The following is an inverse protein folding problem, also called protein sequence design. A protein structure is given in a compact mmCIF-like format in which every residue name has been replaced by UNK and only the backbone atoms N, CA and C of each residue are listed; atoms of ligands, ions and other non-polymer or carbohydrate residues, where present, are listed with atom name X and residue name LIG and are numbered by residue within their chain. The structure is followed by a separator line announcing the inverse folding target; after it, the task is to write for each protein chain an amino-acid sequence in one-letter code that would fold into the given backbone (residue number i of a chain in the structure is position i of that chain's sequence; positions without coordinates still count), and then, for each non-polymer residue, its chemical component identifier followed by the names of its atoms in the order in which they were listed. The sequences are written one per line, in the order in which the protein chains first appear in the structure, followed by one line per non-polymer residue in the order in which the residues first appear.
data_IF_899597737874
#
_entry.id   IF_899597737874
#
_cell.length_a   1.000
_cell.length_b   1.000
_cell.length_c   1.000
_cell.angle_alpha   90.00
_cell.angle_beta   90.00
_cell.angle_gamma   90.00
#
_symmetry.space_group_name_H-M   'P 1'
#
loop_
_entity.id
_entity.type
_entity.pdbx_description
1 polymer ?
#
# COMPACT_ATOMS: atom_id res chain seq x y z
N UNK A 1 -23.73 -9.68 -44.54
CA UNK A 1 -22.77 -8.93 -43.76
C UNK A 1 -24.12 -7.77 -42.66
N UNK A 2 -24.08 -8.02 -41.36
CA UNK A 2 -24.83 -7.34 -40.69
C UNK A 2 -23.75 -6.28 -40.09
N UNK A 3 -24.32 -5.01 -40.92
CA UNK A 3 -23.53 -3.75 -39.82
C UNK A 3 -24.21 -4.03 -38.31
N UNK A 4 -23.81 -3.62 -37.48
CA UNK A 4 -24.28 -3.51 -36.10
C UNK A 4 -24.04 -2.03 -35.57
N UNK A 5 -25.08 -1.29 -35.66
CA UNK A 5 -25.38 0.14 -35.11
C UNK A 5 -25.62 0.09 -33.54
N UNK A 6 -24.69 0.22 -32.74
CA UNK A 6 -24.57 -0.08 -31.41
C UNK A 6 -25.16 1.54 -30.89
N UNK A 7 -26.46 1.67 -30.54
CA UNK A 7 -26.58 3.07 -29.92
C UNK A 7 -26.35 3.18 -28.82
N UNK A 8 -25.60 3.96 -28.52
CA UNK A 8 -25.30 3.90 -26.58
C UNK A 8 -26.18 4.91 -26.04
N UNK A 9 -27.23 4.63 -24.90
CA UNK A 9 -28.06 5.74 -24.75
C UNK A 9 -27.47 5.76 -23.23
N UNK A 10 -27.13 6.99 -22.60
CA UNK A 10 -26.61 7.02 -21.53
C UNK A 10 -27.32 7.52 -20.39
N UNK A 11 -27.95 6.75 -19.73
CA UNK A 11 -28.54 6.69 -17.86
C UNK A 11 -27.51 6.97 -17.14
N UNK A 12 -28.10 8.53 -16.48
CA UNK A 12 -26.82 9.23 -15.43
C UNK A 12 -27.36 8.65 -14.25
N UNK A 13 -26.66 7.52 -13.73
CA UNK A 13 -26.46 7.06 -12.52
C UNK A 13 -25.59 7.76 -12.06
N UNK A 14 -26.47 8.28 -10.67
CA UNK A 14 -25.39 8.78 -9.87
C UNK A 14 -24.56 8.05 -9.09
N UNK A 15 -23.43 8.02 -9.83
CA UNK A 15 -22.46 7.19 -9.15
C UNK A 15 -21.87 8.19 -8.24
N UNK A 16 -21.77 7.85 -7.19
CA UNK A 16 -20.23 8.62 -6.09
C UNK A 16 -18.99 8.06 -6.98
N UNK A 17 -18.71 8.76 -7.36
CA UNK A 17 -17.45 8.52 -8.42
C UNK A 17 -16.32 8.80 -7.57
N UNK A 18 -15.70 7.88 -7.21
CA UNK A 18 -14.16 8.14 -6.57
C UNK A 18 -13.39 8.46 -8.36
N UNK A 19 -12.85 9.88 -8.33
CA UNK A 19 -12.27 10.11 -8.95
C UNK A 19 -11.08 9.87 -9.23
N UNK A 20 -10.84 8.64 -10.30
CA UNK A 20 -9.79 8.06 -11.23
C UNK A 20 -9.30 9.00 -12.25
N UNK A 21 -8.64 10.06 -11.61
CA UNK A 21 -8.04 10.93 -12.94
C UNK A 21 -7.37 10.17 -13.82
N UNK A 22 -7.54 9.43 -14.62
CA UNK A 22 -6.32 9.23 -15.69
C UNK A 22 -5.23 10.99 -16.16
N UNK A 23 -4.28 10.94 -15.67
CA UNK A 23 -3.44 11.53 -15.60
C UNK A 23 -2.63 11.16 -16.74
N UNK A 24 -2.24 11.72 -18.14
CA UNK A 24 -1.22 11.12 -18.65
C UNK A 24 0.21 12.36 -18.16
N UNK A 25 1.29 11.74 -17.53
CA UNK A 25 2.20 12.97 -17.06
C UNK A 25 2.81 12.66 -15.51
N UNK A 26 3.87 11.42 -15.99
CA UNK A 26 4.64 11.25 -14.75
C UNK A 26 5.00 12.40 -13.87
N UNK A 27 4.33 12.81 -12.84
CA UNK A 27 4.70 13.87 -11.86
C UNK A 27 4.59 12.96 -10.56
N UNK A 28 5.65 12.52 -9.67
CA UNK A 28 5.06 11.43 -8.61
C UNK A 28 4.88 11.93 -7.45
N UNK A 29 4.65 13.63 -7.32
CA UNK A 29 3.43 13.94 -6.53
C UNK A 29 2.02 13.89 -6.95
N UNK A 30 1.57 12.88 -6.73
CA UNK A 30 -0.05 12.86 -6.83
C UNK A 30 -0.43 11.48 -6.12
N UNK A 31 -0.83 11.23 -5.04
CA UNK A 31 -1.95 11.03 -4.21
C UNK A 31 -2.17 11.49 -2.75
N UNK A 32 -1.54 11.87 -2.43
CA UNK A 32 -1.21 13.19 -1.08
C UNK A 32 -2.76 14.26 -1.57
N UNK A 33 -4.03 13.81 -0.79
CA UNK A 33 -5.36 14.25 -1.10
C UNK A 33 -5.19 15.98 -0.86
N UNK A 34 -5.00 16.61 -1.80
CA UNK A 34 -4.43 18.37 -1.56
C UNK A 34 -3.73 18.78 -0.45
N UNK A 35 -2.57 18.42 -0.90
CA UNK A 35 -1.25 19.31 0.57
C UNK A 35 -2.10 20.56 0.76
N UNK A 36 -1.93 20.93 1.48
CA UNK A 36 -2.77 22.01 2.02
C UNK A 36 -1.38 23.37 1.78
N UNK A 37 -0.25 23.66 1.95
CA UNK A 37 0.82 23.91 1.94
C UNK A 37 1.61 23.97 0.21
N UNK A 38 2.16 24.83 -0.24
CA UNK A 38 2.13 25.28 -1.26
C UNK A 38 3.83 24.74 -1.75
N UNK A 39 4.61 23.90 -0.64
CA UNK A 39 5.72 23.53 -0.95
C UNK A 39 6.23 22.67 0.24
N UNK A 40 5.25 22.76 0.99
CA UNK A 40 5.29 21.19 1.96
C UNK A 40 4.52 20.23 1.66
N UNK A 41 5.02 18.89 1.45
CA UNK A 41 3.99 17.81 1.43
C UNK A 41 4.40 16.40 2.75
N UNK A 42 4.10 16.01 3.47
CA UNK A 42 3.91 14.93 4.39
C UNK A 42 3.00 13.75 3.72
N UNK A 43 3.48 12.76 3.70
CA UNK A 43 2.87 11.28 3.26
C UNK A 43 1.84 11.10 4.34
N UNK A 44 1.59 11.50 5.26
CA UNK A 44 0.46 11.07 6.09
C UNK A 44 -0.47 12.27 6.11
N UNK A 45 -0.60 13.80 5.31
CA UNK A 45 -1.25 14.36 5.14
C UNK A 45 -2.52 13.41 4.23
N UNK A 46 -3.32 13.27 5.03
CA UNK A 46 -4.99 12.55 3.85
C UNK A 46 -5.89 12.79 4.45
N UNK A 47 -6.48 13.42 4.02
CA UNK A 47 -8.04 13.96 4.53
C UNK A 47 -8.87 12.38 4.48
N UNK A 48 -8.51 11.72 4.00
CA UNK A 48 -9.83 10.36 3.76
C UNK A 48 -9.50 9.53 5.26
N UNK A 49 -8.28 9.72 5.84
CA UNK A 49 -8.02 9.21 7.03
C UNK A 49 -7.45 10.40 8.39
N UNK A 50 -7.78 11.87 7.78
CA UNK A 50 -8.17 12.95 8.76
C UNK A 50 -6.25 12.93 9.64
N UNK A 51 -5.28 12.76 8.76
CA UNK A 51 -3.90 12.88 8.88
C UNK A 51 -3.86 11.66 9.86
N UNK A 52 -4.00 10.94 10.53
CA UNK A 52 -4.00 9.25 10.98
C UNK A 52 -3.03 8.74 10.44
N UNK A 53 -1.62 8.70 11.17
CA UNK A 53 -0.68 7.67 11.35
C UNK A 53 -0.61 6.28 12.44
N UNK A 54 0.07 5.36 12.25
CA UNK A 54 0.20 4.46 13.57
C UNK A 54 1.06 3.63 13.30
N UNK A 55 1.90 3.41 14.47
CA UNK A 55 2.55 1.73 13.85
C UNK A 55 3.82 2.20 13.43
N UNK A 56 4.46 1.59 12.45
CA UNK A 56 5.66 1.50 12.41
C UNK A 56 6.09 2.07 10.59
N UNK A 57 4.80 2.80 10.80
CA UNK A 57 5.02 3.79 9.21
C UNK A 57 6.05 4.53 8.89
N UNK A 58 6.61 4.78 7.98
CA UNK A 58 7.46 5.48 7.46
C UNK A 58 6.99 7.04 7.13
N UNK A 59 7.41 8.12 7.78
CA UNK A 59 6.58 8.98 7.30
C UNK A 59 8.13 10.11 6.02
N UNK A 60 6.98 10.41 5.04
CA UNK A 60 7.85 11.10 4.15
C UNK A 60 8.21 12.49 3.73
N UNK A 61 8.77 13.19 4.12
CA UNK A 61 8.42 14.63 4.23
C UNK A 61 9.15 15.68 2.92
N UNK A 62 8.80 16.04 1.87
CA UNK A 62 9.42 16.59 0.92
C UNK A 62 9.28 18.12 0.90
N UNK A 63 10.41 19.18 0.58
CA UNK A 63 10.19 20.18 0.20
C UNK A 63 10.43 20.78 -0.92
N UNK A 64 9.30 20.89 -2.18
CA UNK A 64 9.69 21.15 -3.09
C UNK A 64 9.84 22.87 -3.18
N UNK A 65 10.27 23.80 -2.90
CA UNK A 65 10.51 24.80 -2.85
C UNK A 65 11.31 25.86 -4.08
N UNK A 66 10.58 26.27 -5.05
CA UNK A 66 11.37 26.92 -5.73
C UNK A 66 12.74 27.79 -6.25
N UNK A 67 12.29 28.31 -4.41
CA UNK A 67 13.81 29.71 -4.20
C UNK A 67 15.15 28.39 -3.76
N UNK A 68 14.98 27.49 -3.62
CA UNK A 68 16.23 26.50 -2.99
C UNK A 68 15.84 25.17 -3.77
N UNK A 69 16.13 24.97 -4.94
CA UNK A 69 15.75 23.88 -6.31
C UNK A 69 16.91 23.41 -7.04
N UNK A 70 17.41 24.40 -6.97
CA UNK A 70 18.69 24.21 -8.31
C UNK A 70 19.96 23.51 -7.63
N UNK A 71 19.88 22.41 -8.57
CA UNK A 71 20.87 21.33 -8.31
C UNK A 71 22.32 21.83 -7.97
N UNK A 72 23.03 23.28 -9.04
CA UNK A 72 24.35 23.50 -9.22
C UNK A 72 24.80 24.66 -8.27
N UNK A 73 23.65 25.25 -7.26
CA UNK A 73 23.81 26.06 -6.57
C UNK A 73 23.82 25.83 -5.13
N UNK A 74 24.73 26.04 -3.98
CA UNK A 74 24.39 25.68 -2.79
C UNK A 74 23.75 26.69 -2.26
N UNK A 75 22.58 25.86 -1.34
CA UNK A 75 21.41 26.34 -0.76
C UNK A 75 22.15 25.61 0.57
N UNK A 76 21.35 26.41 1.83
CA UNK A 76 21.45 26.18 3.18
C UNK A 76 20.12 25.13 3.28
N UNK A 77 20.27 23.96 4.08
CA UNK A 77 19.29 22.98 4.31
C UNK A 77 18.39 23.75 4.96
N UNK A 78 16.84 23.25 4.30
CA UNK A 78 15.60 24.17 4.25
C UNK A 78 15.29 23.74 5.87
N UNK A 79 14.86 24.76 7.34
CA UNK A 79 14.40 24.31 8.34
C UNK A 79 13.74 23.53 8.33
N UNK A 80 13.34 22.55 8.30
CA UNK A 80 12.27 21.58 9.07
C UNK A 80 12.15 20.70 10.55
N UNK A 81 10.74 21.17 11.43
CA UNK A 81 11.36 20.17 12.63
C UNK A 81 9.92 19.66 12.96
N UNK A 82 10.28 18.43 13.86
CA UNK A 82 8.89 17.76 14.25
C UNK A 82 8.70 17.83 15.35
N UNK A 83 7.89 18.38 16.00
CA UNK A 83 7.41 18.79 17.46
C UNK A 83 8.52 19.49 17.67
N UNK A 84 8.66 20.99 17.24
CA UNK A 84 10.28 21.77 17.18
C UNK A 84 11.67 21.21 17.59
N UNK A 85 11.92 19.44 17.20
CA UNK A 85 12.75 19.38 16.73
C UNK A 85 13.49 18.69 15.63
N UNK A 86 14.61 19.31 14.97
CA UNK A 86 14.99 19.38 13.69
C UNK A 86 14.85 18.48 12.83
N UNK A 87 14.15 18.14 11.60
CA UNK A 87 14.46 17.35 10.68
C UNK A 87 15.69 17.57 10.03
N UNK A 88 16.72 16.47 10.13
CA UNK A 88 17.49 16.57 8.84
C UNK A 88 16.69 16.48 7.41
N UNK A 89 16.96 17.38 6.12
CA UNK A 89 16.55 17.36 5.04
C UNK A 89 17.85 17.15 4.19
N UNK A 90 17.88 16.06 3.01
CA UNK A 90 18.84 15.98 1.67
C UNK A 90 18.26 16.54 0.62
N UNK A 91 18.94 17.28 -0.57
CA UNK A 91 18.95 17.34 -1.90
C UNK A 91 18.86 16.22 -2.35
N UNK A 92 17.97 16.11 -3.47
CA UNK A 92 17.71 14.80 -4.48
C UNK A 92 18.27 15.66 -6.04
N UNK A 93 18.19 14.66 -6.95
CA UNK A 93 18.52 15.12 -8.21
C UNK A 93 17.39 15.60 -8.83
N UNK A 94 16.24 15.21 -8.55
CA UNK A 94 15.04 16.29 -9.36
C UNK A 94 14.35 18.00 -8.18
N UNK A 95 15.84 18.26 -7.65
CA UNK A 95 15.51 19.49 -7.05
C UNK A 95 14.81 19.53 -5.39
N UNK A 96 13.96 18.55 -5.33
CA UNK A 96 13.30 18.53 -4.13
C UNK A 96 13.92 18.49 -2.91
N UNK A 97 14.04 18.68 -1.99
CA UNK A 97 14.36 18.52 -0.57
C UNK A 97 13.55 16.77 0.34
N UNK A 98 14.11 16.20 0.69
CA UNK A 98 13.65 15.12 0.88
C UNK A 98 14.08 14.60 2.65
N UNK A 99 12.81 14.53 3.12
CA UNK A 99 13.28 13.64 4.29
C UNK A 99 12.69 12.21 5.26
N UNK A 100 12.90 11.25 5.88
CA UNK A 100 12.11 10.60 6.41
C UNK A 100 12.24 10.36 7.85
N UNK A 101 11.25 10.20 8.57
CA UNK A 101 10.65 9.95 10.20
C UNK A 101 9.59 9.29 10.37
N UNK A 102 10.07 8.21 11.69
CA UNK A 102 9.20 7.27 12.24
C UNK A 102 9.16 7.24 13.76
N UNK A 103 7.84 6.24 14.45
CA UNK A 103 8.53 6.29 15.88
C UNK A 103 9.19 5.35 15.86
N UNK A 104 10.46 5.99 17.17
CA UNK A 104 11.26 4.74 17.31
C UNK A 104 10.95 3.25 17.88
N UNK A 105 9.89 3.10 18.66
CA UNK A 105 9.56 2.12 19.18
C UNK A 105 9.04 1.02 18.33
N UNK A 106 8.20 1.82 17.60
CA UNK A 106 7.11 1.07 16.50
C UNK A 106 8.66 0.19 15.49
N UNK A 107 9.38 1.04 15.07
CA UNK A 107 11.05 0.57 14.29
C UNK A 107 11.38 0.13 14.75
N UNK A 108 11.72 -0.02 16.01
CA UNK A 108 12.20 -1.17 16.74
C UNK A 108 11.06 -2.27 16.65
N UNK A 109 10.01 -2.09 17.14
CA UNK A 109 8.90 -3.35 16.95
C UNK A 109 9.44 -4.09 15.99
N UNK A 110 8.76 -3.58 14.74
CA UNK A 110 9.04 -3.91 13.26
C UNK A 110 10.13 -4.36 12.61
N UNK A 111 11.70 -3.97 12.85
CA UNK A 111 12.66 -4.77 12.71
C UNK A 111 13.13 -5.48 13.57
N UNK A 112 13.20 -6.24 14.50
CA UNK A 112 12.57 -7.15 15.19
C UNK A 112 12.36 -8.80 14.96
N UNK A 113 11.19 -8.17 13.81
CA UNK A 113 10.62 -9.39 13.10
C UNK A 113 11.05 -9.69 11.85
N UNK A 114 12.43 -8.96 11.63
CA UNK A 114 13.53 -9.23 10.25
C UNK A 114 14.02 -10.48 10.54
N UNK A 115 13.47 -11.55 9.41
CA UNK A 115 14.24 -12.82 9.73
C UNK A 115 15.59 -13.05 8.20
N UNK A 116 15.60 -11.98 7.27
CA UNK A 116 16.30 -11.73 6.30
C UNK A 116 16.25 -10.86 5.88
N UNK A 117 17.95 -9.84 6.11
CA UNK A 117 18.06 -8.38 5.66
C UNK A 117 17.55 -8.13 4.53
N UNK A 118 17.24 -6.95 4.91
CA UNK A 118 16.78 -6.26 2.47
C UNK A 118 15.12 -7.46 2.63
N UNK A 119 14.18 -7.76 3.71
CA UNK A 119 12.89 -8.32 3.65
C UNK A 119 12.43 -7.83 4.71
N UNK A 120 10.87 -8.28 4.41
CA UNK A 120 9.86 -7.79 5.74
C UNK A 120 9.98 -6.31 6.05
N UNK A 121 9.80 -6.09 7.03
CA UNK A 121 9.64 -4.63 8.05
C UNK A 121 11.07 -4.32 8.30
N UNK A 122 11.99 -4.51 7.46
CA UNK A 122 13.75 -4.07 7.42
C UNK A 122 13.35 -2.76 7.36
N UNK A 123 14.37 -1.87 8.98
CA UNK A 123 14.57 -0.39 9.04
C UNK A 123 15.96 -0.10 8.28
N UNK A 124 16.67 -1.27 8.49
CA UNK A 124 18.19 -1.23 8.20
C UNK A 124 18.77 -1.32 9.48
N UNK A 125 20.01 -0.42 9.47
CA UNK A 125 21.06 -1.15 10.99
C UNK A 125 20.79 1.12 11.71
N UNK A 126 20.26 0.78 13.22
CA UNK A 126 20.17 1.81 13.85
C UNK A 126 21.38 2.64 14.51
N UNK A 127 21.51 3.68 14.70
CA UNK A 127 22.36 4.62 15.51
C UNK A 127 21.85 5.42 16.28
N UNK A 128 22.38 5.52 17.51
CA UNK A 128 21.87 6.45 18.40
C UNK A 128 21.97 7.72 18.21
N UNK A 129 21.01 9.03 18.67
CA UNK A 129 21.86 10.18 18.59
C UNK A 129 22.89 10.79 19.43
N UNK A 130 23.72 9.71 19.86
CA UNK A 130 24.63 10.14 20.63
C UNK A 130 26.06 10.00 19.58
N UNK A 131 25.53 9.59 18.39
CA UNK A 131 26.43 9.25 17.38
C UNK A 131 27.49 10.54 17.23
N UNK A 132 28.77 9.91 17.29
CA UNK A 132 29.98 11.19 16.75
C UNK A 132 29.80 11.13 15.15
N UNK A 133 29.67 9.99 14.31
CA UNK A 133 29.00 9.60 12.72
C UNK A 133 28.52 11.22 12.16
N UNK A 134 28.90 11.66 11.00
CA UNK A 134 28.52 12.95 10.18
C UNK A 134 28.74 12.57 9.06
N UNK A 135 27.43 12.08 8.25
CA UNK A 135 27.62 11.84 6.72
C UNK A 135 27.62 12.70 5.31
N UNK A 136 27.98 14.19 6.24
CA UNK A 136 28.23 15.17 5.78
C UNK A 136 28.79 16.64 6.60
N UNK A 137 29.72 17.30 6.45
CA UNK A 137 29.95 18.20 7.27
C UNK A 137 28.62 19.09 7.64
N UNK A 138 28.09 19.23 9.07
CA UNK A 138 27.15 20.17 9.42
C UNK A 138 25.72 18.99 9.61
N UNK A 139 26.09 17.96 9.18
CA UNK A 139 24.81 17.09 9.48
C UNK A 139 25.54 16.25 10.28
N UNK A 140 24.22 16.05 11.69
CA UNK A 140 23.84 14.97 13.26
C UNK A 140 22.52 14.91 13.17
N UNK A 141 22.29 14.52 13.80
CA UNK A 141 21.21 13.81 14.08
C UNK A 141 20.81 14.07 15.74
N UNK A 142 21.59 14.49 16.44
CA UNK A 142 21.72 14.86 18.15
C UNK A 142 20.29 15.34 18.56
N UNK A 143 19.24 16.23 17.71
CA UNK A 143 17.62 16.04 18.17
C UNK A 143 16.72 15.06 18.05
N UNK A 144 17.48 13.61 17.30
CA UNK A 144 16.42 13.07 17.28
C UNK A 144 16.70 11.92 18.48
N UNK A 145 15.96 10.79 18.38
CA UNK A 145 16.20 9.43 19.59
C UNK A 145 16.92 8.65 18.90
N UNK A 146 17.30 8.63 18.13
CA UNK A 146 18.03 7.29 16.92
C UNK A 146 18.05 7.79 15.43
N UNK A 147 18.40 7.24 14.65
CA UNK A 147 18.51 6.98 13.21
C UNK A 147 18.69 5.68 13.11
N UNK A 148 18.04 5.33 11.67
CA UNK A 148 18.50 4.16 10.27
C UNK A 148 19.26 4.17 9.28
N UNK A 149 20.12 3.88 9.33
CA UNK A 149 20.81 3.73 8.04
C UNK A 149 20.54 2.52 6.94
N UNK A 150 20.61 2.99 5.68
CA UNK A 150 19.78 1.91 4.66
C UNK A 150 21.13 0.89 4.22
N UNK A 151 22.20 0.45 5.00
CA UNK A 151 23.12 -0.45 4.41
C UNK A 151 24.14 -1.03 5.65
N UNK A 152 23.97 -1.79 6.08
CA UNK A 152 24.70 -2.94 6.55
C UNK A 152 26.30 -2.54 6.82
N UNK A 153 27.01 -2.51 7.88
CA UNK A 153 28.59 -2.06 7.34
C UNK A 153 29.18 -0.70 8.48
N UNK A 154 28.29 0.22 9.67
CA UNK A 154 28.57 1.04 10.19
C UNK A 154 28.97 0.51 11.46
N UNK A 155 30.31 1.31 12.09
CA UNK A 155 30.86 0.64 12.99
C UNK A 155 29.94 1.09 13.93
N UNK A 156 29.37 0.25 15.15
CA UNK A 156 28.48 0.67 16.31
C UNK A 156 27.15 0.84 15.82
N UNK A 157 26.74 0.26 14.62
CA UNK A 157 25.24 0.36 14.65
C UNK A 157 24.79 -0.78 14.89
N UNK A 158 23.38 -1.02 15.06
CA UNK A 158 22.93 -2.42 15.67
C UNK A 158 21.83 -2.58 14.74
N UNK A 159 21.65 -3.98 14.50
CA UNK A 159 20.48 -4.69 13.33
C UNK A 159 19.66 -5.31 14.40
N UNK A 160 18.28 -4.73 14.52
CA UNK A 160 16.88 -5.58 15.23
C UNK A 160 17.54 -5.81 16.46
N UNK A 161 17.72 -4.07 17.22
CA UNK A 161 17.93 -3.83 18.69
C UNK A 161 16.86 -4.63 19.20
N UNK A 162 17.49 -5.04 20.66
CA UNK A 162 16.52 -5.49 21.25
C UNK A 162 15.05 -4.10 22.40
N UNK A 163 16.05 -3.27 22.48
CA UNK A 163 14.82 -1.99 22.96
C UNK A 163 15.57 -0.74 22.71
N UNK A 164 15.09 0.45 22.85
CA UNK A 164 15.61 1.75 22.89
C UNK A 164 16.76 1.82 23.46
N UNK A 165 17.52 1.33 24.78
CA UNK A 165 18.65 1.73 25.30
C UNK A 165 20.02 0.22 24.66
N UNK A 166 19.22 -0.68 23.91
CA UNK A 166 20.18 -1.52 22.85
C UNK A 166 20.51 -0.53 21.67
N UNK A 167 20.32 0.33 21.13
CA UNK A 167 20.86 1.69 20.27
C UNK A 167 21.97 2.45 20.64
N UNK A 168 23.48 1.78 19.76
CA UNK A 168 24.68 2.04 20.57
C UNK A 168 25.21 3.48 19.67
N UNK A 169 25.76 4.24 19.85
CA UNK A 169 26.43 5.38 19.37
C UNK A 169 27.07 4.50 18.26
N UNK A 170 27.14 5.27 17.00
CA UNK A 170 27.79 5.02 15.61
C UNK A 170 28.91 6.12 15.22
N UNK A 171 30.11 5.53 15.40
CA UNK A 171 31.34 6.14 15.13
C UNK A 171 32.28 6.71 14.21
N UNK A 172 32.15 6.12 13.58
CA UNK A 172 32.38 6.25 11.93
C UNK A 172 31.86 6.01 10.56
N UNK A 173 31.35 6.48 9.96
CA UNK A 173 31.22 5.62 8.82
C UNK A 173 32.28 6.39 7.61
N UNK A 174 32.78 5.36 6.91
CA UNK A 174 33.16 5.41 5.12
C UNK A 174 32.02 5.31 4.86
N UNK A 175 32.26 5.21 3.28
CA UNK A 175 31.07 4.85 2.66
C UNK A 175 30.65 3.22 3.48
N UNK A 176 29.78 2.86 3.37
CA UNK A 176 29.29 1.42 3.61
C UNK A 176 29.52 0.43 2.49
N UNK A 177 30.38 -0.59 2.40
CA UNK A 177 30.05 -1.39 1.21
C UNK A 177 29.67 -2.20 1.64
N UNK A 178 28.17 -2.60 2.72
CA UNK A 178 27.51 -3.58 2.52
C UNK A 178 26.14 -3.22 1.69
N UNK A 179 25.56 -4.42 1.84
CA UNK A 179 24.15 -4.77 0.37
C UNK A 179 23.36 -3.38 1.51
N UNK A 180 22.41 -3.20 0.28
CA UNK A 180 21.57 -2.10 1.27
C UNK A 180 20.21 -2.93 1.65
N UNK A 181 19.93 -2.90 3.07
CA UNK A 181 18.93 -3.57 3.82
C UNK A 181 18.06 -3.00 4.01
N UNK A 182 17.67 -1.90 3.96
CA UNK A 182 16.42 -1.38 4.33
C UNK A 182 15.01 -1.80 3.55
N UNK A 183 13.92 -1.91 3.63
CA UNK A 183 12.86 -2.53 3.24
C UNK A 183 12.01 -1.71 3.61
N UNK A 184 11.90 -0.57 4.06
CA UNK A 184 10.60 0.18 4.51
C UNK A 184 11.18 1.64 3.72
N UNK A 185 11.65 1.79 2.69
CA UNK A 185 12.20 2.58 1.63
C UNK A 185 12.82 2.26 0.64
N UNK A 186 12.02 1.67 -0.15
CA UNK A 186 12.24 0.83 -1.67
C UNK A 186 12.51 1.80 -2.84
N UNK A 187 12.18 2.88 -3.00
CA UNK A 187 12.04 3.64 -4.05
C UNK A 187 12.72 5.10 -3.45
N UNK A 188 13.74 5.33 -2.68
CA UNK A 188 13.94 6.59 -2.64
C UNK A 188 14.40 7.72 -4.25
N UNK A 189 14.59 8.78 -3.54
CA UNK A 189 15.42 9.40 -4.50
C UNK A 189 16.63 9.93 -4.56
N UNK A 190 17.57 9.83 -5.68
CA UNK A 190 18.82 9.56 -6.07
C UNK A 190 19.38 11.15 -5.42
N UNK A 191 20.45 11.16 -4.44
CA UNK A 191 20.58 12.79 -4.23
C UNK A 191 21.68 13.04 -4.93
N UNK A 192 21.38 14.61 -4.54
CA UNK A 192 22.49 15.69 -5.51
C UNK A 192 24.11 15.78 -5.28
N UNK A 193 24.86 14.75 -6.12
CA UNK A 193 26.42 14.72 -5.70
C UNK A 193 27.18 16.46 -6.55
N UNK A 194 26.15 17.53 -7.18
CA UNK A 194 26.86 17.82 -7.38
C UNK A 194 27.99 18.66 -6.55
N UNK A 195 29.10 18.73 -6.61
CA UNK A 195 29.71 19.75 -5.97
C UNK A 195 29.94 21.35 -5.95
N UNK A 196 28.70 21.42 -6.61
CA UNK A 196 28.47 23.18 -6.22
C UNK A 196 27.31 23.73 -5.62
N UNK A 197 26.37 22.53 -6.19
CA UNK A 197 24.81 22.52 -5.27
C UNK A 197 24.74 21.49 -3.62
N UNK A 198 24.09 20.46 -3.54
CA UNK A 198 24.12 19.76 -2.33
C UNK A 198 25.42 19.05 -2.04
N UNK A 199 26.24 19.07 -2.85
CA UNK A 199 27.18 17.96 -2.49
C UNK A 199 27.42 16.44 -1.96
N UNK A 200 25.84 15.73 -2.15
CA UNK A 200 26.34 14.47 -1.44
C UNK A 200 27.60 13.78 -1.55
N UNK A 201 28.16 13.58 -0.40
CA UNK A 201 29.32 12.77 -0.94
C UNK A 201 29.01 11.49 -1.04
N UNK A 202 30.10 10.35 -1.08
CA UNK A 202 30.19 8.94 -0.75
C UNK A 202 29.30 8.34 0.20
N UNK A 203 29.86 8.86 1.42
CA UNK A 203 29.48 8.53 2.83
C UNK A 203 27.58 8.73 3.33
N UNK A 204 27.21 9.59 2.67
CA UNK A 204 25.88 10.37 2.30
C UNK A 204 24.74 9.50 1.95
N UNK A 205 25.65 9.71 0.47
CA UNK A 205 25.05 8.46 -0.86
C UNK A 205 24.81 6.71 0.09
N UNK A 206 26.19 6.45 0.88
CA UNK A 206 26.09 5.23 1.07
C UNK A 206 25.21 5.09 2.60
N UNK A 207 24.87 6.03 3.16
CA UNK A 207 24.00 5.38 4.26
C UNK A 207 22.51 5.98 3.84
N UNK A 208 22.25 6.50 2.74
CA UNK A 208 20.43 7.07 2.32
C UNK A 208 19.90 5.68 1.59
N UNK A 209 18.67 5.76 2.07
CA UNK A 209 18.03 6.71 2.91
C UNK A 209 17.98 6.94 4.17
N UNK A 210 17.96 7.72 5.27
CA UNK A 210 17.92 7.66 6.67
C UNK A 210 16.37 8.26 7.00
N UNK A 211 16.02 7.04 8.42
CA UNK A 211 14.97 7.26 9.25
C UNK A 211 15.37 8.21 10.06
N UNK A 212 15.18 9.17 10.42
CA UNK A 212 15.11 9.75 12.05
C UNK A 212 14.22 9.75 12.71
N UNK A 213 14.53 9.11 13.79
CA UNK A 213 13.20 8.28 14.47
C UNK A 213 12.98 9.18 15.76
N UNK A 214 11.70 9.54 16.07
CA UNK A 214 11.40 10.61 17.13
C UNK A 214 10.56 9.28 18.35
N UNK A 215 10.07 10.01 19.62
CA UNK A 215 9.42 9.12 20.36
C UNK A 215 8.06 9.76 20.24
N UNK A 216 6.80 9.18 19.79
CA UNK A 216 5.23 10.06 19.98
C UNK A 216 5.04 8.93 21.09
N UNK A 217 5.74 8.28 22.17
CA UNK A 217 4.82 7.28 22.92
C UNK A 217 3.51 7.81 23.87
N UNK A 218 3.06 9.28 23.94
CA UNK A 218 2.19 9.85 24.46
C UNK A 218 0.77 9.70 24.14
N UNK A 219 0.58 8.61 23.39
CA UNK A 219 -1.22 8.13 22.67
C UNK A 219 -2.34 8.85 23.23
N UNK A 220 -2.81 9.65 22.58
CA UNK A 220 -2.92 10.13 21.21
C UNK A 220 -1.46 11.45 21.16
N UNK A 221 -0.87 11.58 20.43
CA UNK A 221 0.55 12.68 20.21
C UNK A 221 0.00 13.38 18.99
N UNK A 222 0.20 14.40 19.13
CA UNK A 222 0.06 15.48 17.75
C UNK A 222 1.11 15.48 17.36
N UNK A 223 2.06 15.45 16.06
CA UNK A 223 2.54 15.82 15.06
C UNK A 223 2.97 16.62 14.11
N UNK A 224 3.39 18.12 14.56
CA UNK A 224 3.69 19.22 14.06
C UNK A 224 4.93 19.06 13.14
N UNK A 225 4.58 19.07 11.46
CA UNK A 225 5.51 19.10 11.00
C UNK A 225 5.63 20.11 10.39
N UNK A 226 6.95 21.43 10.77
CA UNK A 226 6.68 22.83 10.42
C UNK A 226 7.92 23.17 9.45
N UNK A 227 7.79 23.55 7.99
CA UNK A 227 9.16 24.15 7.42
C UNK A 227 8.89 25.65 7.37
N UNK A 228 9.77 26.24 8.46
CA UNK A 228 10.24 27.22 8.34
C UNK A 228 10.37 28.39 6.89
N UNK A 229 9.75 28.44 6.12
CA UNK A 229 9.80 28.83 4.80
C UNK A 229 9.86 30.36 4.98
N UNK A 230 11.17 31.01 4.21
CA UNK A 230 11.08 32.78 4.42
C UNK A 230 9.22 33.08 4.05
N UNK A 231 8.95 33.85 4.26
CA UNK A 231 7.99 34.41 4.18
C UNK A 231 6.45 33.67 4.64
N UNK A 232 6.85 33.03 5.91
CA UNK A 232 5.84 32.56 6.39
C UNK A 232 5.94 30.93 6.72
N UNK A 233 5.71 30.44 7.93
CA UNK A 233 5.53 28.56 8.13
C UNK A 233 4.89 27.84 7.42
N UNK A 234 4.96 26.58 6.54
CA UNK A 234 4.17 25.91 6.54
C UNK A 234 4.06 24.90 7.08
N UNK A 235 2.63 24.30 7.45
CA UNK A 235 2.55 23.33 9.23
C UNK A 235 1.83 22.29 8.46
N UNK A 236 1.55 20.88 8.93
CA UNK A 236 1.07 19.64 8.80
C UNK A 236 1.03 19.37 9.95
N UNK A 237 -0.60 18.78 10.65
CA UNK A 237 -0.47 18.50 12.09
C UNK A 237 -0.84 17.32 11.69
N UNK A 238 -0.01 15.59 12.41
CA UNK A 238 -0.84 14.32 12.10
C UNK A 238 -1.09 14.24 13.68
N UNK A 239 -1.59 13.15 13.73
CA UNK A 239 -2.27 12.78 14.74
C UNK A 239 -1.21 10.93 14.76
N UNK A 240 -0.59 10.59 15.71
CA UNK A 240 0.14 9.58 15.73
C UNK A 240 -0.92 9.00 17.29
N UNK A 241 -1.42 8.08 16.99
CA UNK A 241 -2.54 7.19 17.50
C UNK A 241 -3.10 5.98 16.71
N UNK A 242 -4.17 5.10 17.20
CA UNK A 242 -4.93 4.03 16.81
C UNK A 242 -5.54 4.40 15.81
N UNK A 243 -5.83 3.72 14.46
CA UNK A 243 -6.37 4.26 13.64
C UNK A 243 -7.87 4.38 14.21
N UNK A 244 -8.85 5.19 14.45
CA UNK A 244 -10.09 5.43 14.57
C UNK A 244 -10.88 4.05 13.43
N UNK A 245 -11.71 3.38 14.34
CA UNK A 245 -12.50 2.24 13.35
C UNK A 245 -13.09 2.92 12.36
N UNK A 246 -14.03 4.22 12.38
CA UNK A 246 -14.14 4.65 11.02
C UNK A 246 -13.79 5.37 10.16
N UNK A 247 -11.93 5.11 9.99
CA UNK A 247 -11.32 5.22 8.84
C UNK A 247 -10.99 3.58 8.53
N UNK A 248 -11.05 2.96 9.07
CA UNK A 248 -11.16 1.34 8.61
C UNK A 248 -12.06 1.32 8.28
N UNK A 249 -11.92 0.66 6.23
CA UNK A 249 -12.95 -0.13 6.02
C UNK A 249 -12.68 -1.28 5.10
N UNK A 250 -13.73 -2.24 4.77
CA UNK A 250 -13.80 -3.28 3.90
C UNK A 250 -14.86 -3.39 2.48
N UNK A 251 -14.60 -3.02 1.81
CA UNK A 251 -15.78 -3.50 0.58
C UNK A 251 -15.94 -4.23 -0.67
N UNK A 252 -16.99 -4.56 -1.01
CA UNK A 252 -17.07 -5.57 -2.53
C UNK A 252 -17.52 -4.87 -3.53
N UNK A 253 -17.51 -4.88 -4.43
CA UNK A 253 -17.88 -4.25 -5.99
C UNK A 253 -19.23 -4.64 -6.24
N UNK A 254 -19.70 -5.76 -5.60
CA UNK A 254 -21.33 -6.26 -6.10
C UNK A 254 -21.79 -6.61 -4.57
N UNK A 255 -23.33 -6.37 -4.76
CA UNK A 255 -24.19 -6.94 -3.92
C UNK A 255 -24.55 -8.49 -3.70
N UNK A 256 -24.70 -8.83 -4.94
CA UNK A 256 -24.44 -10.29 -5.53
C UNK A 256 -23.75 -10.44 -6.99
N UNK A 257 -23.10 -11.97 -6.61
CA UNK A 257 -22.17 -12.40 -7.62
C UNK A 257 -22.86 -13.66 -8.70
N UNK A 258 -22.63 -13.61 -9.84
CA UNK A 258 -23.17 -14.39 -10.67
C UNK A 258 -22.06 -15.39 -10.67
N UNK A 259 -21.96 -16.92 -11.36
CA UNK A 259 -20.82 -17.93 -11.28
C UNK A 259 -19.49 -17.29 -11.97
N UNK A 260 -18.24 -17.68 -11.56
CA UNK A 260 -17.44 -17.30 -12.40
C UNK A 260 -16.77 -16.10 -12.70
N UNK A 261 -17.09 -15.60 -11.62
CA UNK A 261 -17.28 -13.76 -11.30
C UNK A 261 -15.91 -13.31 -10.62
N UNK A 262 -15.12 -12.29 -11.02
CA UNK A 262 -14.09 -11.62 -10.65
C UNK A 262 -14.82 -10.90 -8.96
N UNK A 263 -14.50 -10.88 -8.00
CA UNK A 263 -14.44 -10.77 -6.41
C UNK A 263 -13.67 -9.69 -6.05
N UNK A 264 -14.00 -8.12 -6.42
CA UNK A 264 -12.91 -7.41 -5.83
C UNK A 264 -13.39 -6.69 -4.46
N UNK A 265 -11.95 -7.08 -3.61
CA UNK A 265 -12.56 -6.70 -2.59
C UNK A 265 -11.37 -5.26 -2.15
N UNK A 266 -11.94 -4.11 -1.82
CA UNK A 266 -11.32 -2.90 -1.33
C UNK A 266 -10.71 -2.72 0.04
N UNK A 267 -9.71 -2.25 0.82
CA UNK A 267 -9.60 -2.67 2.04
C UNK A 267 -8.86 -0.70 2.41
N UNK A 268 -9.49 -0.06 3.04
CA UNK A 268 -9.07 1.02 3.28
C UNK A 268 -8.09 1.26 4.98
N UNK A 269 -7.54 1.24 5.17
CA UNK A 269 -6.24 1.36 6.17
C UNK A 269 -5.47 2.09 6.38
N UNK A 270 -4.54 2.58 6.68
CA UNK A 270 -3.44 3.66 6.97
C UNK A 270 -2.61 3.47 7.16
N UNK A 271 -3.04 2.35 7.87
CA UNK A 271 -1.93 1.78 9.22
C UNK A 271 -1.47 0.29 8.48
N UNK A 272 -1.71 0.17 6.46
CA UNK A 272 -0.79 -0.88 6.35
C UNK A 272 0.29 0.07 5.24
N UNK A 273 -0.01 1.37 5.20
CA UNK A 273 1.05 1.92 4.57
C UNK A 273 1.97 2.18 4.72
N UNK A 274 3.19 1.35 4.96
CA UNK A 274 4.67 1.65 5.47
C UNK A 274 5.73 1.85 4.75
N UNK A 275 5.51 2.15 3.54
CA UNK A 275 6.72 2.70 2.57
C UNK A 275 5.65 3.56 1.79
N UNK A 276 6.25 4.98 2.15
CA UNK A 276 6.07 5.97 1.46
C UNK A 276 6.23 6.09 -0.01
N UNK A 277 7.10 5.70 -0.54
CA UNK A 277 7.98 5.49 -1.83
C UNK A 277 7.56 4.42 -2.77
N UNK A 278 7.04 3.15 -2.46
CA UNK A 278 6.61 2.15 -3.40
C UNK A 278 5.19 1.67 -2.54
N UNK A 279 4.29 1.42 -3.89
CA UNK A 279 3.30 0.53 -3.68
C UNK A 279 3.50 -0.90 -2.25
N UNK A 280 2.69 -0.73 -1.39
CA UNK A 280 3.06 -1.62 -0.41
C UNK A 280 1.94 -2.84 -0.39
N UNK A 281 2.62 -4.07 -0.18
CA UNK A 281 1.79 -5.30 -0.46
C UNK A 281 2.20 -6.09 1.09
N UNK A 282 0.52 -6.63 0.97
CA UNK A 282 0.45 -7.44 2.50
C UNK A 282 -0.25 -8.43 1.93
N UNK A 283 0.05 -10.04 2.42
CA UNK A 283 -0.53 -11.44 2.11
C UNK A 283 -0.90 -12.00 3.43
N UNK A 284 -2.11 -12.33 2.92
CA UNK A 284 -2.53 -13.25 4.46
C UNK A 284 -2.78 -14.94 3.86
N UNK A 285 -2.73 -15.58 5.24
CA UNK A 285 -3.35 -16.81 5.10
C UNK A 285 -4.92 -16.21 6.00
N UNK A 286 -5.50 -16.43 5.35
CA UNK A 286 -6.84 -15.98 5.52
C UNK A 286 -7.99 -16.87 6.17
N UNK A 287 -7.74 -18.21 6.28
CA UNK A 287 -8.79 -19.05 6.91
C UNK A 287 -7.95 -18.84 8.46
N UNK A 288 -9.30 -18.72 9.19
CA UNK A 288 -9.40 -18.72 10.90
C UNK A 288 -8.19 -19.43 12.11
N UNK A 289 -8.93 -20.94 11.84
CA UNK A 289 -8.04 -21.70 12.47
C UNK A 289 -6.69 -21.70 12.24
N UNK A 290 -5.82 -21.11 11.29
CA UNK A 290 -4.19 -20.82 10.84
C UNK A 290 -3.94 -19.69 10.57
N UNK A 291 -4.41 -18.72 10.67
CA UNK A 291 -4.13 -17.53 9.94
C UNK A 291 -2.65 -16.67 9.95
N UNK A 292 -2.09 -16.22 9.20
CA UNK A 292 -0.93 -16.21 8.85
C UNK A 292 -1.07 -14.32 8.48
N UNK A 293 -0.20 -13.57 8.77
CA UNK A 293 0.62 -12.11 8.13
C UNK A 293 1.98 -11.63 7.53
N UNK A 294 1.80 -11.42 6.37
CA UNK A 294 3.28 -11.02 5.93
C UNK A 294 3.17 -9.75 5.23
N UNK A 295 4.19 -9.11 5.15
CA UNK A 295 4.49 -7.73 4.63
C UNK A 295 5.60 -7.86 3.35
N UNK A 296 5.12 -7.57 1.96
CA UNK A 296 6.35 -8.00 1.04
C UNK A 296 6.18 -9.27 0.93
N UNK A 297 5.48 -10.01 0.43
CA UNK A 297 5.65 -11.54 0.39
C UNK A 297 6.06 -11.68 -1.63
N UNK A 298 5.47 -10.47 -2.07
CA UNK A 298 5.60 -10.26 -3.33
C UNK A 298 5.80 -8.86 -3.56
N UNK A 299 6.84 -8.52 -4.45
CA UNK A 299 7.19 -7.17 -4.61
C UNK A 299 5.88 -6.83 -5.71
N UNK A 300 6.23 -4.77 -5.84
CA UNK A 300 5.09 -4.46 -7.03
C UNK A 300 5.02 -5.10 -8.19
N UNK A 301 5.53 -6.04 -8.82
CA UNK A 301 5.61 -6.41 -9.93
C UNK A 301 4.81 -8.18 -10.03
N UNK A 302 4.69 -8.49 -8.69
CA UNK A 302 3.89 -9.91 -8.50
C UNK A 302 5.29 -11.05 -8.50
N UNK A 303 6.79 -10.48 -8.17
CA UNK A 303 7.55 -11.25 -8.56
C UNK A 303 7.92 -11.51 -7.13
N UNK A 304 8.04 -13.04 -6.29
CA UNK A 304 8.81 -13.37 -5.26
C UNK A 304 9.96 -12.35 -4.71
N UNK A 305 9.34 -11.38 -3.36
CA UNK A 305 10.34 -10.81 -2.59
C UNK A 305 10.42 -12.00 -1.37
N UNK A 306 9.87 -12.08 0.15
CA UNK A 306 10.18 -12.51 1.14
C UNK A 306 9.80 -14.48 0.64
N UNK A 307 8.53 -14.14 -0.03
CA UNK A 307 8.10 -15.63 -0.12
C UNK A 307 8.96 -16.60 -0.34
N UNK A 308 9.27 -18.02 -0.02
CA UNK A 308 9.79 -18.88 -0.03
C UNK A 308 11.48 -18.64 0.89
N UNK A 309 11.79 -17.77 1.19
CA UNK A 309 12.79 -17.01 2.20
C UNK A 309 12.88 -17.13 3.58
N UNK A 310 13.51 -17.15 3.96
CA UNK A 310 13.76 -16.47 5.82
C UNK A 310 13.21 -15.46 6.16
N UNK A 311 12.90 -14.20 5.26
CA UNK A 311 11.79 -13.30 5.21
C UNK A 311 10.73 -13.07 5.49
N UNK A 312 9.82 -14.39 5.19
CA UNK A 312 8.69 -14.36 5.03
C UNK A 312 8.09 -14.60 6.72
N UNK A 313 8.17 -13.67 7.51
CA UNK A 313 7.73 -13.32 8.78
C UNK A 313 6.76 -13.33 9.60
N UNK A 314 5.82 -14.30 9.87
CA UNK A 314 4.78 -13.97 9.91
C UNK A 314 4.19 -12.82 11.36
N UNK A 315 3.75 -12.14 11.12
CA UNK A 315 3.19 -10.61 12.27
C UNK A 315 2.35 -10.78 12.69
N UNK A 316 1.53 -11.79 12.47
CA UNK A 316 -0.21 -11.72 13.33
C UNK A 316 0.13 -11.80 15.09
N UNK A 317 1.48 -12.31 15.34
CA UNK A 317 1.93 -12.48 17.09
C UNK A 317 2.52 -10.64 17.28
N UNK A 318 2.64 -9.94 16.44
CA UNK A 318 3.30 -8.56 16.05
C UNK A 318 1.74 -7.48 16.58
N UNK A 319 0.75 -7.57 15.69
CA UNK A 319 -0.04 -6.58 15.75
C UNK A 319 -0.17 -5.70 17.08
N UNK A 320 -0.23 -6.29 18.12
CA UNK A 320 -0.01 -5.52 20.04
C UNK A 320 0.77 -4.30 19.47
N UNK A 321 2.29 -4.89 19.31
CA UNK A 321 3.03 -4.08 19.30
C UNK A 321 3.19 -3.10 18.08
N UNK A 322 2.78 -3.44 17.16
CA UNK A 322 2.59 -2.52 15.83
C UNK A 322 1.16 -1.47 16.02
N UNK A 323 0.53 -1.29 17.19
CA UNK A 323 -0.64 -0.61 17.58
C UNK A 323 -1.82 -1.16 16.65
N UNK A 324 -2.10 -2.44 15.62
CA UNK A 324 -2.85 -2.70 15.37
C UNK A 324 -4.51 -3.21 16.36
N UNK A 325 -3.83 -3.91 17.25
CA UNK A 325 -5.04 -4.25 18.09
C UNK A 325 -5.83 -5.78 17.82
N UNK A 326 -6.82 -5.17 17.21
CA UNK A 326 -7.78 -5.82 16.68
C UNK A 326 -7.88 -5.79 15.37
N UNK A 327 -7.44 -4.82 14.48
CA UNK A 327 -7.29 -4.66 13.33
C UNK A 327 -5.77 -5.62 12.27
N UNK A 328 -5.68 -5.38 11.35
CA UNK A 328 -4.55 -5.67 10.41
C UNK A 328 -4.75 -7.58 10.45
N UNK A 329 -5.65 -8.41 11.09
CA UNK A 329 -6.15 -10.26 10.24
C UNK A 329 -7.54 -9.67 9.77
N UNK A 330 -7.00 -10.15 8.56
CA UNK A 330 -7.85 -10.64 7.61
C UNK A 330 -8.01 -12.51 7.21
N UNK A 331 -9.81 -12.04 7.45
CA UNK A 331 -9.83 -13.82 7.13
C UNK A 331 -11.18 -13.99 6.63
N UNK A 332 -10.99 -15.44 6.26
CA UNK A 332 -11.94 -15.53 5.01
C UNK A 332 -12.90 -16.73 4.98
N UNK A 333 -13.68 -16.95 5.13
CA UNK A 333 -14.68 -18.04 4.71
C UNK A 333 -15.45 -18.55 3.40
N UNK A 334 -14.62 -19.13 2.89
CA UNK A 334 -15.20 -19.18 1.38
C UNK A 334 -16.85 -20.11 1.19
N UNK A 335 -17.29 -21.03 2.42
CA UNK A 335 -18.21 -21.42 2.31
C UNK A 335 -19.03 -21.21 3.93
N UNK A 336 -19.26 -20.52 3.87
CA UNK A 336 -20.19 -19.78 5.20
C UNK A 336 -21.45 -20.35 6.04
N UNK A 337 -22.17 -21.11 4.79
CA UNK A 337 -23.40 -21.42 4.61
C UNK A 337 -22.90 -23.14 4.59
N UNK A 338 -21.78 -23.70 4.17
CA UNK A 338 -21.39 -24.88 4.06
C UNK A 338 -21.57 -25.21 2.39
N UNK A 339 -21.70 -24.32 1.35
CA UNK A 339 -21.15 -24.30 -0.23
C UNK A 339 -20.44 -23.37 -0.41
N UNK A 340 -19.46 -24.29 -0.84
CA UNK A 340 -18.04 -23.03 -1.69
C UNK A 340 -18.57 -22.04 -2.62
N UNK A 341 -18.74 -20.74 -1.87
CA UNK A 341 -18.83 -19.83 -2.95
C UNK A 341 -17.77 -18.84 -3.88
N UNK A 342 -16.57 -19.21 -3.12
CA UNK A 342 -15.20 -18.65 -3.79
C UNK A 342 -14.28 -19.21 -3.94
N UNK A 343 -13.74 -19.75 -4.93
CA UNK A 343 -12.04 -19.88 -5.20
C UNK A 343 -11.28 -19.05 -5.44
N UNK A 344 -9.77 -19.57 -5.18
CA UNK A 344 -8.62 -17.87 -5.43
C UNK A 344 -8.14 -18.44 -6.14
N UNK A 345 -7.57 -17.79 -6.75
CA UNK A 345 -6.75 -17.65 -7.99
C UNK A 345 -5.30 -16.94 -8.39
N UNK A 346 -4.80 -17.29 -8.75
CA UNK A 346 -3.40 -16.34 -9.34
C UNK A 346 -3.73 -14.97 -10.08
N UNK A 347 -3.07 -13.78 -9.63
CA UNK A 347 -3.22 -12.68 -10.61
C UNK A 347 -1.74 -12.07 -10.87
N UNK A 348 -1.20 -11.11 -11.57
CA UNK A 348 0.06 -10.57 -12.03
C UNK A 348 0.56 -9.56 -10.68
N UNK A 349 0.04 -10.09 -9.50
CA UNK A 349 0.63 -9.98 -8.02
C UNK A 349 0.79 -10.89 -7.21
N UNK A 350 -0.07 -12.00 -7.22
CA UNK A 350 -0.11 -13.03 -6.76
C UNK A 350 0.41 -14.22 -6.98
N UNK A 351 1.30 -15.03 -7.03
CA UNK A 351 1.61 -16.40 -7.76
C UNK A 351 1.20 -17.14 -7.16
N UNK A 352 -0.38 -17.92 -6.92
CA UNK A 352 -0.70 -18.89 -6.80
C UNK A 352 -0.20 -20.29 -7.31
N UNK A 353 0.13 -21.04 -6.81
CA UNK A 353 0.37 -22.57 -7.68
C UNK A 353 -0.92 -23.75 -6.69
N UNK A 354 -0.92 -24.59 -7.93
CA UNK A 354 -2.24 -25.25 -7.65
C UNK A 354 -1.52 -26.68 -8.40
N UNK A 355 -1.96 -27.94 -8.11
CA UNK A 355 -1.22 -29.27 -8.09
C UNK A 355 -1.63 -29.32 -10.11
N UNK A 356 -3.09 -28.81 -10.33
CA UNK A 356 -3.14 -28.83 -12.03
C UNK A 356 -2.40 -27.67 -12.94
N UNK A 357 -1.67 -26.85 -12.18
CA UNK A 357 -0.52 -25.99 -12.80
C UNK A 357 -1.98 -25.15 -13.04
N UNK A 358 -3.24 -24.50 -12.79
CA UNK A 358 -3.91 -23.81 -13.25
C UNK A 358 -3.38 -22.36 -12.33
N UNK A 359 -3.05 -22.47 -10.89
CA UNK A 359 -3.01 -21.46 -10.18
C UNK A 359 -4.36 -20.87 -9.06
N UNK A 360 -5.40 -21.88 -9.48
CA UNK A 360 -6.98 -21.80 -9.53
C UNK A 360 -7.41 -23.15 -8.15
N UNK A 361 -8.12 -22.66 -7.60
CA UNK A 361 -8.77 -23.67 -6.45
C UNK A 361 -9.25 -23.17 -5.27
N UNK A 362 -9.68 -24.36 -4.40
CA UNK A 362 -10.26 -23.87 -3.15
C UNK A 362 -8.68 -23.95 -2.07
N UNK A 363 -9.45 -23.73 -1.35
CA UNK A 363 -8.08 -23.97 -0.08
C UNK A 363 -7.29 -24.59 0.30
N UNK A 364 -7.71 -25.63 0.04
CA UNK A 364 -6.96 -27.14 -0.05
C UNK A 364 -6.27 -27.43 -1.30
N UNK A 365 -6.37 -26.53 -2.44
CA UNK A 365 -5.78 -26.72 -3.48
C UNK A 365 -4.70 -25.74 -4.10
N UNK A 366 -4.62 -24.74 -3.42
CA UNK A 366 -3.99 -23.32 -3.62
C UNK A 366 -2.93 -22.87 -2.51
N UNK A 367 -2.02 -22.37 -3.06
CA UNK A 367 -0.33 -22.07 -2.01
C UNK A 367 0.48 -21.03 -2.45
N UNK A 368 1.10 -20.93 -1.40
CA UNK A 368 2.14 -19.72 -2.19
C UNK A 368 3.41 -20.76 -2.10
N UNK A 369 4.49 -20.46 -2.09
CA UNK A 369 5.72 -21.07 -1.68
C UNK A 369 5.92 -21.07 0.30
N UNK A 370 5.44 -20.14 0.53
CA UNK A 370 5.56 -19.93 2.21
C UNK A 370 4.31 -20.10 3.09
N UNK A 371 3.13 -20.21 2.00
CA UNK A 371 1.65 -20.28 2.92
C UNK A 371 0.81 -21.75 2.07
N UNK A 372 1.11 -22.33 2.69
CA UNK A 372 0.77 -24.45 2.34
C UNK A 372 -1.17 -24.34 1.92
N UNK A 373 -1.00 -25.36 1.39
CA UNK A 373 -2.56 -25.65 1.39
C UNK A 373 -3.51 -25.58 2.52
N UNK A 374 -4.68 -25.19 2.50
CA UNK A 374 -5.52 -25.17 3.71
C UNK A 374 -5.05 -23.38 4.36
N UNK A 375 -4.54 -22.79 3.69
CA UNK A 375 -4.26 -21.21 5.00
C UNK A 375 -4.88 -20.19 3.58
N UNK A 376 -5.70 -20.65 2.51
CA UNK A 376 -6.01 -19.50 1.81
C UNK A 376 -5.61 -18.23 1.56
N UNK A 377 -4.51 -18.35 0.74
CA UNK A 377 -3.71 -17.64 0.56
C UNK A 377 -4.21 -16.35 -0.03
N UNK A 378 -4.24 -14.81 0.34
CA UNK A 378 -5.02 -13.63 -0.64
C UNK A 378 -3.62 -12.48 -0.20
N UNK A 379 -3.60 -11.90 -1.33
CA UNK A 379 -2.99 -10.86 -1.57
C UNK A 379 -3.60 -9.33 -1.44
N UNK A 380 -3.22 -8.23 -1.18
CA UNK A 380 -3.79 -7.02 -0.95
C UNK A 380 -2.37 -6.01 -1.69
N UNK A 381 -2.23 -5.47 -2.71
CA UNK A 381 -1.47 -4.57 -2.61
C UNK A 381 -2.30 -2.82 -2.99
N UNK A 382 -1.42 -1.96 -2.78
CA UNK A 382 -1.60 -0.77 -2.65
C UNK A 382 -2.20 -0.37 -3.91
N UNK A 383 -3.52 0.66 -4.13
CA UNK A 383 -4.36 0.42 -5.35
C UNK A 383 -4.35 2.00 -5.65
N UNK A 384 -4.50 2.71 -6.75
CA UNK A 384 -4.37 4.26 -7.00
C UNK A 384 -3.42 5.18 -6.59
N UNK A 385 -1.85 4.13 -6.65
CA UNK A 385 -0.13 4.69 -6.45
C UNK A 385 0.28 4.25 -5.19
N UNK A 386 1.18 5.02 -4.93
CA UNK A 386 2.17 4.98 -3.88
C UNK A 386 1.51 5.56 -2.68
N UNK A 387 1.61 5.39 -1.37
CA UNK A 387 1.48 6.36 -0.11
C UNK A 387 -0.23 6.35 -0.33
N UNK A 388 -1.33 5.53 -0.55
CA UNK A 388 -2.87 6.18 -0.66
C UNK A 388 -3.19 5.47 0.73
N UNK A 389 -2.82 4.10 1.29
CA UNK A 389 -3.67 3.83 2.58
C UNK A 389 -4.87 2.85 1.99
N UNK A 390 -5.28 2.44 0.30
CA UNK A 390 -5.91 2.12 0.21
C UNK A 390 -5.40 0.80 -0.71
N UNK A 391 -6.25 -0.51 -0.25
CA UNK A 391 -5.46 -1.71 -0.81
C UNK A 391 -6.85 -2.82 -1.71
N UNK A 392 -6.10 -3.06 -2.35
CA UNK A 392 -6.63 -3.94 -3.48
C UNK A 392 -6.58 -5.92 -3.65
N UNK A 393 -7.30 -6.28 -3.87
CA UNK A 393 -6.85 -8.08 -4.31
C UNK A 393 -6.80 -8.25 -5.68
N UNK A 394 -6.47 -7.03 -6.32
CA UNK A 394 -6.18 -6.86 -7.50
C UNK A 394 -5.43 -6.37 -8.39
N UNK A 395 -4.61 -7.08 -9.69
CA UNK A 395 -4.00 -6.47 -10.35
C UNK A 395 -4.16 -5.49 -10.90
N UNK A 396 -2.91 -5.03 -12.10
CA UNK A 396 -2.89 -3.85 -13.15
C UNK A 396 -4.15 -4.39 -14.23
N UNK A 397 -4.17 -5.37 -14.50
CA UNK A 397 -5.00 -6.59 -15.86
C UNK A 397 -6.31 -6.64 -14.92
N UNK A 398 -6.42 -6.18 -13.84
CA UNK A 398 -8.27 -5.95 -13.15
C UNK A 398 -8.49 -7.40 -12.81
N UNK A 399 -7.41 -8.15 -12.45
CA UNK A 399 -8.03 -9.96 -12.01
C UNK A 399 -7.75 -10.01 -10.31
N UNK A 400 -8.74 -10.41 -9.96
CA UNK A 400 -8.73 -10.53 -8.47
C UNK A 400 -8.03 -11.55 -7.88
N UNK A 401 -7.50 -11.65 -6.86
CA UNK A 401 -7.27 -12.90 -6.20
C UNK A 401 -8.61 -13.72 -6.00
N UNK A 402 -10.32 -13.18 -5.75
CA UNK A 402 -10.90 -14.27 -5.55
C UNK A 402 -11.85 -14.01 -6.45
N UNK A 403 -12.39 -14.94 -6.93
CA UNK A 403 -13.54 -15.46 -8.02
C UNK A 403 -14.59 -16.38 -7.36
N UNK A 404 -15.89 -15.94 -7.77
CA UNK A 404 -17.12 -17.24 -7.28
C UNK A 404 -16.77 -18.34 -8.01
N UNK A 405 -17.19 -19.49 -7.23
CA UNK A 405 -16.63 -20.98 -7.80
C UNK A 405 -17.75 -20.84 -9.07
N UNK A 406 -17.50 -21.68 -9.94
CA UNK A 406 -18.53 -21.86 -11.57
C UNK A 406 -20.19 -22.88 -11.33
N UNK A 407 -20.24 -22.51 -10.32
CA UNK A 407 -21.76 -23.47 -10.36
C UNK A 407 -22.85 -23.14 -9.42
N UNK A 408 -24.05 -23.04 -9.80
CA UNK A 408 -25.24 -22.58 -9.74
C UNK A 408 -25.53 -22.89 -8.16
N UNK A 409 -25.03 -24.23 -7.59
CA UNK A 409 -25.17 -23.86 -6.16
C UNK A 409 -24.95 -22.87 -5.46
N UNK A 410 -24.12 -21.93 -5.66
CA UNK A 410 -23.47 -20.93 -5.15
C UNK A 410 -25.03 -19.83 -4.99
N UNK A 411 -26.64 -19.48 -5.47
CA UNK A 411 -27.42 -18.95 -5.42
C UNK A 411 -27.91 -18.85 -3.82
N UNK A 412 -27.80 -17.47 -3.50
CA UNK A 412 -28.16 -17.44 -2.08
C UNK A 412 -27.86 -18.14 -0.81
N UNK A 413 -26.73 -18.07 -1.17
CA UNK A 413 -25.20 -18.25 0.01
C UNK A 413 -24.65 -17.55 -0.40
N UNK A 414 -23.53 -17.11 0.70
CA UNK A 414 -22.60 -16.36 1.03
C UNK A 414 -21.34 -17.04 1.22
N UNK A 415 -20.05 -16.35 1.15
CA UNK A 415 -18.85 -16.63 1.78
C UNK A 415 -18.92 -15.45 2.37
N UNK A 416 -17.86 -15.12 3.78
CA UNK A 416 -17.37 -14.19 4.61
C UNK A 416 -16.49 -13.87 4.68
N UNK A 417 -15.86 -12.34 4.66
CA UNK A 417 -14.80 -11.93 4.85
C UNK A 417 -14.70 -11.16 6.36
N UNK A 418 -13.82 -10.65 6.69
CA UNK A 418 -13.59 -10.04 8.33
C UNK A 418 -12.44 -9.55 8.69
N UNK A 419 -12.61 -7.90 8.73
CA UNK A 419 -11.27 -7.23 8.74
C UNK A 419 -11.77 -6.24 10.21
N UNK A 420 -10.65 -5.99 10.78
CA UNK A 420 -11.24 -4.90 11.54
C UNK A 420 -12.40 -5.48 12.70
N UNK A 421 -12.73 -6.24 12.75
CA UNK A 421 -14.02 -6.83 13.31
C UNK A 421 -15.16 -6.39 12.54
N UNK A 422 -14.91 -5.99 11.53
CA UNK A 422 -16.35 -6.34 10.89
C UNK A 422 -16.45 -7.15 9.95
N UNK A 423 -17.55 -7.80 9.67
CA UNK A 423 -17.65 -8.67 8.62
C UNK A 423 -18.78 -8.59 7.41
N UNK A 424 -18.25 -9.00 6.14
CA UNK A 424 -18.87 -8.41 4.58
C UNK A 424 -19.47 -9.81 3.75
N UNK A 425 -20.77 -9.99 3.19
CA UNK A 425 -20.83 -11.00 2.76
C UNK A 425 -20.83 -10.69 1.09
N UNK A 426 -20.07 -11.82 0.99
CA UNK A 426 -19.69 -12.09 -0.67
C UNK A 426 -20.90 -12.86 -0.79
N UNK A 427 -22.26 -12.66 -1.70
CA UNK A 427 -23.66 -13.43 -2.18
C UNK A 427 -23.46 -13.70 -3.39
N UNK A 428 -24.03 -15.08 -3.52
CA UNK A 428 -24.10 -15.48 -4.97
C UNK A 428 -25.41 -15.16 -5.49
N UNK A 429 -25.90 -14.72 -6.41
CA UNK A 429 -26.88 -14.17 -6.88
C UNK A 429 -27.07 -14.08 -8.23
N UNK A 430 -28.13 -14.74 -9.13
CA UNK A 430 -28.57 -14.41 -10.35
C UNK A 430 -29.76 -14.03 -10.98
N UNK A 431 -29.46 -12.72 -11.74
CA UNK A 431 -30.75 -12.04 -12.00
C UNK A 431 -31.12 -12.90 -13.55
N UNK A 432 -32.17 -12.32 -14.03
CA UNK A 432 -32.82 -12.96 -15.50
C UNK A 432 -32.61 -11.92 -16.20
N UNK A 433 -32.25 -12.70 -17.44
CA UNK A 433 -31.90 -11.80 -18.93
C UNK A 433 -33.04 -11.13 -19.22
N UNK A 434 -33.64 -9.77 -19.93
CA UNK A 434 -34.66 -9.22 -20.16
C UNK A 434 -34.08 -9.03 -21.48
N UNK A 435 -35.71 -9.08 -22.93
CA UNK A 435 -35.45 -8.16 -23.37
C UNK A 435 -36.14 -7.53 -23.95
N UNK A 436 -36.47 -6.42 -24.46
CA UNK A 436 -37.03 -5.58 -24.12
C UNK A 436 -37.05 -5.13 -26.40
N UNK A 437 -38.09 -4.81 -26.98
CA UNK A 437 -38.18 -4.44 -28.49
C UNK A 437 -39.24 -3.01 -28.11
N UNK A 438 -38.40 -2.26 -29.17
CA UNK A 438 -39.03 -1.01 -29.02
C UNK A 438 -38.90 -0.64 -30.65
N UNK A 439 -40.47 -0.17 -30.76
CA UNK A 439 -41.10 0.08 -32.15
C UNK A 439 -40.30 1.67 -32.44
N UNK A 440 -39.56 1.85 -33.61
CA UNK A 440 -38.38 3.01 -33.88
C UNK A 440 -39.29 4.33 -34.11
N UNK A 441 -41.06 4.07 -34.28
CA UNK A 441 -41.60 5.28 -34.52
C UNK A 441 -43.00 4.73 -34.28
N UNK A 442 -42.95 4.28 -32.59
CA UNK A 442 -44.04 3.90 -32.12
C UNK A 442 -45.12 2.89 -33.06
N UNK A 443 -45.05 2.38 -34.36
CA UNK A 443 -45.60 1.09 -35.57
C UNK A 443 -45.04 0.73 -35.67
N UNK A 444 -45.74 -0.30 -35.69
CA UNK A 444 -45.03 -1.72 -35.92
C UNK A 444 -45.61 -2.43 -37.77
N UNK A 445 -45.06 -1.54 -38.45
CA UNK A 445 -45.00 -2.17 -40.00
C UNK A 445 -44.27 -2.91 -40.32
N UNK A 446 -45.05 -3.87 -41.24
CA UNK A 446 -44.42 -4.99 -41.61
C UNK A 446 -42.96 -4.74 -42.67
N UNK A 447 -42.26 -5.10 -42.32
CA UNK A 447 -40.91 -5.11 -43.14
C UNK A 447 -39.76 -4.16 -42.40
N UNK A 448 -40.21 -3.83 -41.52
CA UNK A 448 -39.24 -2.65 -40.63
C UNK A 448 -38.55 -3.07 -39.76
N UNK A 449 -37.29 -2.83 -39.46
CA UNK A 449 -36.00 -3.85 -38.68
C UNK A 449 -36.60 -3.15 -37.26
N UNK A 450 -36.73 -3.74 -36.26
CA UNK A 450 -37.04 -3.63 -35.03
C UNK A 450 -35.74 -3.84 -34.12
N UNK A 451 -35.28 -2.58 -33.55
CA UNK A 451 -33.89 -2.86 -32.36
C UNK A 451 -34.65 -3.93 -31.56
N UNK A 452 -33.90 -4.64 -30.75
CA UNK A 452 -33.84 -6.07 -29.94
C UNK A 452 -32.92 -5.79 -28.65
N UNK A 453 -32.81 -5.16 -27.70
CA UNK A 453 -32.56 -4.98 -26.39
C UNK A 453 -32.34 -6.33 -25.61
N UNK A 454 -31.49 -6.68 -25.57
CA UNK A 454 -30.77 -7.93 -24.31
C UNK A 454 -30.16 -7.21 -23.39
N UNK A 455 -30.41 -7.28 -22.14
CA UNK A 455 -30.15 -7.12 -20.35
C UNK A 455 -30.13 -8.18 -20.11
N UNK A 456 -28.62 -8.38 -19.56
CA UNK A 456 -28.14 -9.70 -18.78
C UNK A 456 -27.40 -8.81 -17.77
N UNK A 457 -27.85 -9.22 -16.43
CA UNK A 457 -27.06 -8.53 -15.10
C UNK A 457 -25.81 -9.68 -14.88
N UNK A 458 -25.81 -10.82 -15.52
CA UNK A 458 -24.91 -12.01 -15.04
C UNK A 458 -23.98 -12.46 -16.14
N UNK A 459 -24.29 -11.89 -17.03
CA UNK A 459 -23.17 -11.97 -18.07
C UNK A 459 -22.05 -11.07 -17.77
N UNK A 460 -22.18 -10.03 -17.24
CA UNK A 460 -20.94 -9.76 -16.49
C UNK A 460 -20.07 -10.01 -15.76
N UNK A 461 -18.88 -10.77 -15.81
CA UNK A 461 -18.22 -11.75 -14.50
C UNK A 461 -16.80 -10.76 -13.97
N UNK A 462 -16.55 -9.44 -15.03
CA UNK A 462 -15.47 -8.35 -14.37
C UNK A 462 -16.23 -6.83 -14.45
N UNK A 463 -16.77 -6.44 -12.81
CA UNK A 463 -17.31 -5.09 -12.91
C UNK A 463 -15.99 -3.94 -13.50
N UNK A 464 -14.53 -4.25 -13.10
CA UNK A 464 -13.60 -3.26 -13.78
C UNK A 464 -13.38 -2.91 -15.02
N UNK A 465 -14.02 -3.71 -15.97
CA UNK A 465 -13.60 -3.84 -17.49
C UNK A 465 -15.07 -4.15 -17.90
N UNK A 466 -15.05 -3.48 -19.34
CA UNK A 466 -16.32 -3.61 -20.63
C UNK A 466 -16.00 -4.78 -21.19
N UNK A 467 -17.52 -5.98 -20.66
CA UNK A 467 -17.11 -7.23 -21.45
C UNK A 467 -18.12 -7.09 -22.52
N UNK A 468 -17.34 -7.69 -23.59
CA UNK A 468 -18.32 -7.70 -24.77
C UNK A 468 -19.18 -9.01 -24.58
N UNK A 469 -20.79 -9.08 -24.89
CA UNK A 469 -21.89 -10.06 -24.51
C UNK A 469 -21.52 -11.18 -26.11
N UNK A 470 -21.13 -12.16 -25.70
CA UNK A 470 -20.46 -12.85 -26.23
C UNK A 470 -22.10 -13.51 -26.75
N UNK A 471 -23.13 -13.67 -27.73
CA UNK A 471 -24.39 -14.90 -28.22
C UNK A 471 -23.99 -15.85 -28.29
N UNK A 472 -23.19 -16.41 -28.86
CA UNK A 472 -22.56 -17.85 -30.23
C UNK A 472 -21.17 -18.78 -29.58
N UNK A 473 -20.91 -18.40 -28.13
CA UNK A 473 -19.77 -19.62 -27.37
C UNK A 473 -20.89 -20.25 -26.39
#
# INVERSE_FOLDING_TARGET
MYRQDVTVTFAVLLLIGSVTAGFSGYNPVQNASASTNPNLFVSAENSQFQNYFAGPQVIQVIVSDPDINRLDQAYGEPTVTINGKKLRMAQATDGNWYAYFADRNQAIAADKTVGLAGKGLDFGQFCSSLSTFSPKAGVDYSETKGFTVAKAGITGAVDKPANAAAITACTTATAPAGAKITHVIREEKTLNTNGAGFAANANYTGIWPVVQLYDFSGFPTDVLVDYHKAGGDQIVLLHFDRIPTNLISTSVDRTAYPVNSQVFVQMNDPQLNIDPTEEDSWTWGTNATNSTLYYQAFNRNGGADADGTAGMQNLIGNLTNFMFNHNGQFTLNPAAQGVNVLDFQKNGKEPLKSADGTGRGQTNAVRTASIGFSSAPVTFIESGGVNTGTFADWDGGKIANLITSNTQAIRDVSATIRYNDVSTSIVGGFGFASLTVTATNNTWAGGQKIPVTLTDTDANRNSKITEHLDLFN
#
